data_IF_363533508798
#
_entry.id   IF_363533508798
#
_cell.length_a   1.000
_cell.length_b   1.000
_cell.length_c   1.000
_cell.angle_alpha   90.00
_cell.angle_beta   90.00
_cell.angle_gamma   90.00
#
_symmetry.space_group_name_H-M   'P 1'
#
loop_
_entity.id
_entity.type
_entity.pdbx_description
1 polymer ?
#
# COMPACT_ATOMS: atom_id res chain seq x y z
N UNK A 1 -14.93 -0.01 -0.06
CA UNK A 1 -14.27 0.76 -0.81
C UNK A 1 -12.99 1.13 -0.37
N UNK A 2 -12.26 0.48 -0.51
CA UNK A 2 -10.20 0.65 -0.30
C UNK A 2 -10.10 2.14 -0.70
N UNK A 3 -8.74 2.09 0.16
CA UNK A 3 -8.23 3.67 -0.31
C UNK A 3 -7.23 3.31 -1.10
N UNK A 4 -7.24 3.86 -3.03
CA UNK A 4 -5.94 3.84 -3.35
C UNK A 4 -4.86 4.52 -3.20
N UNK A 5 -3.62 4.23 -3.06
CA UNK A 5 -2.61 4.55 -3.58
C UNK A 5 -1.26 4.81 -4.62
N UNK A 6 -0.73 5.80 -5.32
CA UNK A 6 -0.14 5.54 -6.39
C UNK A 6 1.60 4.93 -5.77
N UNK A 7 2.18 4.33 -6.94
CA UNK A 7 3.88 3.98 -6.23
C UNK A 7 4.51 4.66 -6.09
N UNK A 8 4.06 6.23 -6.50
CA UNK A 8 5.11 7.18 -6.41
C UNK A 8 5.10 7.87 -4.25
N UNK A 9 3.58 7.47 -3.86
CA UNK A 9 3.18 8.07 -2.91
C UNK A 9 3.77 6.95 -2.10
N UNK A 10 3.63 5.86 -1.83
CA UNK A 10 4.29 4.66 -1.68
C UNK A 10 5.88 4.74 -1.57
N UNK A 11 6.38 5.13 -2.24
CA UNK A 11 8.15 5.31 -2.40
C UNK A 11 8.61 6.57 -1.88
N UNK A 12 7.57 7.57 -1.49
CA UNK A 12 7.93 8.63 -0.64
C UNK A 12 7.72 8.41 0.62
N UNK A 13 6.96 7.53 1.26
CA UNK A 13 6.50 6.38 2.20
C UNK A 13 7.80 5.80 2.83
N UNK A 14 8.64 4.58 2.17
CA UNK A 14 9.81 3.81 2.51
C UNK A 14 10.80 4.92 2.81
N UNK A 15 10.94 5.95 1.69
CA UNK A 15 11.95 6.98 1.45
C UNK A 15 13.68 6.47 0.85
N UNK A 16 14.70 7.21 0.88
CA UNK A 16 16.14 6.65 -0.17
C UNK A 16 15.40 7.03 -1.97
N UNK A 17 16.82 6.88 -2.25
CA UNK A 17 16.89 7.10 -3.82
C UNK A 17 16.22 6.62 -4.56
N UNK A 18 15.16 7.63 -5.23
CA UNK A 18 14.03 7.02 -6.40
C UNK A 18 14.60 6.66 -8.06
N UNK A 19 14.54 5.70 -8.60
CA UNK A 19 15.24 5.47 -9.86
C UNK A 19 13.96 5.56 -10.54
N UNK A 20 13.31 6.23 -11.60
CA UNK A 20 12.43 5.98 -12.34
C UNK A 20 12.75 5.19 -13.63
N UNK A 21 11.97 4.28 -13.84
CA UNK A 21 12.63 3.10 -14.95
C UNK A 21 11.20 3.13 -16.25
N UNK A 22 11.64 2.60 -17.18
CA UNK A 22 10.47 2.95 -18.21
C UNK A 22 9.56 2.30 -18.06
N UNK A 23 7.81 2.61 -18.24
CA UNK A 23 6.86 1.79 -17.52
C UNK A 23 7.00 0.86 -18.63
N UNK A 24 6.13 -0.15 -17.24
CA UNK A 24 5.62 -2.13 -17.68
C UNK A 24 4.30 -1.59 -18.22
N UNK A 25 3.65 -2.64 -18.98
CA UNK A 25 2.22 -2.90 -19.13
C UNK A 25 1.33 -3.86 -17.62
N UNK A 26 1.18 -2.84 -17.01
CA UNK A 26 0.25 -3.33 -15.73
C UNK A 26 -0.80 -2.89 -15.26
N UNK A 27 -1.47 -3.45 -14.61
CA UNK A 27 -2.67 -3.25 -14.42
C UNK A 27 -2.93 -1.88 -13.75
N UNK A 28 -3.19 -0.73 -14.37
CA UNK A 28 -3.00 1.41 -14.07
C UNK A 28 -3.47 0.61 -12.13
N UNK A 29 -4.53 0.14 -11.86
CA UNK A 29 -5.57 0.11 -10.56
C UNK A 29 -5.95 -1.31 -10.39
N UNK A 30 -5.74 -1.66 -9.17
CA UNK A 30 -6.40 -2.68 -8.70
C UNK A 30 -6.85 -2.47 -7.43
N UNK A 31 -8.29 -2.04 -7.13
CA UNK A 31 -8.89 -1.01 -6.18
C UNK A 31 -9.88 -2.77 -5.79
N UNK A 32 -9.27 -2.87 -4.62
CA UNK A 32 -9.61 -3.86 -3.84
C UNK A 32 -11.17 -3.37 -2.79
N UNK A 33 -11.83 -3.67 -3.39
CA UNK A 33 -13.31 -3.47 -2.53
C UNK A 33 -13.29 -4.30 -1.72
N UNK A 34 -13.47 -4.19 -0.33
CA UNK A 34 -13.62 -5.04 0.97
C UNK A 34 -15.09 -5.15 1.66
N UNK A 35 -15.85 -4.55 0.71
CA UNK A 35 -17.63 -4.34 0.97
C UNK A 35 -18.02 -5.71 1.56
N UNK A 36 -17.79 -6.69 0.68
CA UNK A 36 -18.56 -7.80 1.03
C UNK A 36 -17.73 -8.87 1.95
N UNK A 37 -16.37 -8.46 2.80
CA UNK A 37 -15.82 -9.20 3.21
C UNK A 37 -16.51 -7.92 4.80
N UNK A 38 -16.45 -7.03 4.70
CA UNK A 38 -17.15 -6.46 6.12
C UNK A 38 -18.78 -6.57 6.20
N UNK A 39 -19.64 -7.15 4.99
CA UNK A 39 -21.02 -7.50 5.10
C UNK A 39 -20.76 -8.80 6.02
N UNK A 40 -20.31 -9.81 5.22
CA UNK A 40 -20.53 -11.02 5.80
C UNK A 40 -19.73 -11.84 7.07
N UNK A 41 -18.41 -10.69 7.40
CA UNK A 41 -17.23 -11.23 8.03
C UNK A 41 -17.10 -10.25 9.76
N UNK A 42 -18.19 -9.44 8.94
CA UNK A 42 -17.70 -7.98 9.99
C UNK A 42 -16.38 -7.16 9.92
N UNK A 43 -15.43 -7.87 9.00
CA UNK A 43 -14.32 -7.31 8.92
C UNK A 43 -13.88 -6.39 7.91
N UNK A 44 -12.73 -5.62 8.84
CA UNK A 44 -12.05 -4.24 8.51
C UNK A 44 -10.63 -4.08 8.27
N UNK A 45 -10.21 -3.34 7.46
CA UNK A 45 -8.33 -3.22 7.99
C UNK A 45 -8.51 -2.20 8.96
N UNK A 46 -7.70 -2.47 9.93
CA UNK A 46 -7.57 -1.80 11.07
C UNK A 46 -6.10 -1.26 11.18
N UNK A 47 -5.07 -1.50 10.34
CA UNK A 47 -3.75 -0.79 10.29
C UNK A 47 -3.77 0.14 9.13
N UNK A 48 -3.21 1.14 9.36
CA UNK A 48 -3.73 2.40 8.49
C UNK A 48 -1.83 2.00 7.21
N UNK A 49 -2.14 2.58 6.08
CA UNK A 49 -0.83 2.43 5.42
C UNK A 49 0.58 2.39 6.21
N UNK A 50 0.52 4.17 6.31
CA UNK A 50 1.53 4.34 7.03
C UNK A 50 2.46 3.62 8.27
N UNK A 51 1.28 3.05 9.29
CA UNK A 51 1.90 2.05 10.07
C UNK A 51 2.49 0.95 10.28
N UNK A 52 1.59 0.48 8.47
CA UNK A 52 2.26 -0.99 8.05
C UNK A 52 3.85 -0.48 7.89
N UNK A 53 4.12 0.21 6.95
CA UNK A 53 4.99 0.45 6.62
C UNK A 53 6.04 0.84 7.27
N UNK A 54 6.12 1.66 8.43
CA UNK A 54 6.63 1.99 9.33
C UNK A 54 6.90 0.50 10.03
N UNK A 55 6.10 -0.56 10.56
CA UNK A 55 6.56 -1.64 11.25
C UNK A 55 7.57 -2.59 10.15
N UNK A 56 7.00 -2.55 9.09
CA UNK A 56 7.79 -2.91 7.67
C UNK A 56 8.81 -2.77 7.70
N UNK A 57 9.57 -1.31 7.78
CA UNK A 57 10.80 -1.10 8.00
C UNK A 57 11.51 -0.98 9.31
N UNK A 58 10.97 -1.14 10.58
CA UNK A 58 11.68 -2.03 11.00
C UNK A 58 12.14 -3.56 11.35
N UNK A 59 11.41 -4.22 10.70
CA UNK A 59 11.40 -6.07 10.39
C UNK A 59 12.42 -6.10 9.55
N UNK A 60 12.59 -5.19 8.43
CA UNK A 60 13.66 -5.12 7.68
C UNK A 60 15.07 -4.34 7.75
N UNK A 61 15.06 -3.59 9.07
CA UNK A 61 16.03 -2.68 9.52
C UNK A 61 16.97 -1.71 8.47
N UNK A 62 15.60 -1.23 7.84
CA UNK A 62 15.83 0.11 7.34
C UNK A 62 15.25 1.51 8.51
N UNK A 63 16.16 2.15 7.91
CA UNK A 63 16.08 2.99 9.91
C UNK A 63 15.45 4.14 8.91
#
# INVERSE_FOLDING_TARGET
AGRNFSVNELAKLIGGPIVHEPPRIEPHDTLADSSLAKKLLGWKPTVALEEGIAELRKVWGLH
#
